data_IF_624951993431
#
_entry.id   IF_624951993431
#
_cell.length_a   1.000
_cell.length_b   1.000
_cell.length_c   1.000
_cell.angle_alpha   90.00
_cell.angle_beta   90.00
_cell.angle_gamma   90.00
#
_symmetry.space_group_name_H-M   'P 1'
#
loop_
_entity.id
_entity.type
_entity.pdbx_description
1 polymer ?
#
# COMPACT_ATOMS: atom_id res chain seq x y z
N UNK A 1 -7.10 -2.75 16.61
CA UNK A 1 -5.37 -3.37 15.91
C UNK A 1 -5.32 -4.29 16.65
N UNK A 2 -4.40 -4.71 15.55
CA UNK A 2 -3.24 -6.42 15.99
C UNK A 2 -5.00 -6.93 15.39
N UNK A 3 -4.35 -7.50 14.08
CA UNK A 3 -5.34 -8.60 13.34
C UNK A 3 -5.28 -9.66 12.64
N UNK A 4 -4.90 -10.33 12.00
CA UNK A 4 -4.32 -10.98 11.18
C UNK A 4 -5.19 -10.97 9.84
N UNK A 5 -4.20 -11.33 8.54
CA UNK A 5 -4.61 -10.86 7.66
C UNK A 5 -5.99 -11.59 6.86
N UNK A 6 -6.27 -12.78 7.72
CA UNK A 6 -7.39 -13.86 6.80
C UNK A 6 -8.54 -12.99 7.87
N UNK A 7 -8.83 -12.23 8.98
CA UNK A 7 -9.94 -11.70 10.05
C UNK A 7 -9.77 -10.34 9.30
N UNK A 8 -8.76 -9.74 8.80
CA UNK A 8 -9.05 -8.45 7.76
C UNK A 8 -10.10 -8.38 6.89
N UNK A 9 -9.44 -9.10 5.64
CA UNK A 9 -10.17 -9.62 4.85
C UNK A 9 -11.27 -10.06 4.28
N UNK A 10 -11.90 -10.81 5.67
CA UNK A 10 -13.23 -11.49 5.59
C UNK A 10 -14.25 -10.80 6.77
N UNK A 11 -15.05 -9.95 5.87
CA UNK A 11 -15.74 -9.04 6.72
C UNK A 11 -17.05 -10.21 7.84
N UNK A 12 -17.30 -11.41 7.18
CA UNK A 12 -18.22 -11.73 8.58
C UNK A 12 -17.12 -12.38 9.53
N UNK A 13 -16.12 -12.81 9.16
CA UNK A 13 -15.30 -13.38 10.27
C UNK A 13 -14.90 -12.03 11.42
N UNK A 14 -14.44 -11.43 10.82
CA UNK A 14 -14.07 -9.99 11.47
C UNK A 14 -14.84 -9.59 12.37
N UNK A 15 -15.96 -9.09 11.92
CA UNK A 15 -17.20 -8.66 12.56
C UNK A 15 -18.02 -9.62 14.22
N UNK A 16 -17.98 -11.19 13.66
CA UNK A 16 -18.23 -11.97 14.62
C UNK A 16 -16.96 -11.77 15.63
N UNK A 17 -15.46 -11.76 15.40
CA UNK A 17 -14.77 -12.26 16.63
C UNK A 17 -14.05 -10.87 17.04
N UNK A 18 -14.33 -9.48 16.47
CA UNK A 18 -13.85 -8.32 16.61
C UNK A 18 -14.85 -7.10 16.78
N UNK A 19 -16.10 -7.97 17.13
CA UNK A 19 -17.05 -6.70 17.54
C UNK A 19 -17.20 -5.61 17.75
N UNK A 20 -15.84 -5.06 18.52
CA UNK A 20 -15.59 -3.72 19.20
C UNK A 20 -14.87 -3.19 18.06
N UNK A 21 -14.11 -3.52 16.95
CA UNK A 21 -13.24 -2.67 16.06
C UNK A 21 -14.07 -1.69 15.24
N UNK A 22 -13.23 -0.21 15.27
CA UNK A 22 -13.86 0.83 14.19
C UNK A 22 -14.12 0.54 13.05
N UNK A 23 -13.58 -1.09 12.40
CA UNK A 23 -13.75 -1.29 11.11
C UNK A 23 -15.16 -2.21 10.72
N UNK A 24 -15.89 -2.40 12.30
CA UNK A 24 -17.29 -3.42 11.63
C UNK A 24 -17.70 -2.38 10.85
N UNK A 25 -18.47 -2.82 9.92
CA UNK A 25 -19.20 -2.80 9.13
C UNK A 25 -18.32 -1.87 7.61
N UNK A 26 -17.05 -2.02 7.87
CA UNK A 26 -16.57 -1.32 6.91
C UNK A 26 -15.56 -2.27 5.66
N UNK A 27 -15.41 -2.11 4.91
CA UNK A 27 -14.42 -2.71 3.85
C UNK A 27 -12.71 -2.36 3.96
N UNK A 28 -11.86 -3.25 4.59
CA UNK A 28 -10.91 -3.05 4.45
C UNK A 28 -9.77 -3.15 2.93
N UNK A 29 -8.90 -1.90 3.08
CA UNK A 29 -8.63 -1.57 1.52
C UNK A 29 -7.18 -1.35 2.03
N UNK A 30 -6.49 -1.71 2.92
CA UNK A 30 -4.82 -0.76 3.50
C UNK A 30 -4.59 -2.16 4.29
N UNK A 31 -3.43 -2.89 4.43
CA UNK A 31 -2.57 -3.21 5.23
C UNK A 31 -1.04 -3.02 5.69
N UNK A 32 -1.49 -2.45 7.56
CA UNK A 32 -0.17 -2.49 7.96
C UNK A 32 0.79 -3.14 8.32
N UNK A 33 1.97 -3.63 7.92
CA UNK A 33 2.31 -4.63 8.15
C UNK A 33 3.35 -3.89 9.59
N UNK A 34 3.82 -4.89 10.65
CA UNK A 34 4.70 -4.79 11.77
C UNK A 34 6.18 -4.12 11.25
N UNK A 35 6.79 -4.94 10.27
CA UNK A 35 8.26 -4.63 9.56
C UNK A 35 8.44 -4.86 8.74
N UNK A 36 9.69 -4.64 8.16
CA UNK A 36 10.07 -4.39 6.81
C UNK A 36 9.91 -5.89 5.61
N UNK A 37 10.52 -7.20 6.73
CA UNK A 37 10.38 -8.31 6.29
C UNK A 37 9.13 -8.86 6.33
N UNK A 38 8.35 -8.63 6.98
CA UNK A 38 6.20 -9.04 6.78
C UNK A 38 6.01 -8.50 5.60
N UNK A 39 6.38 -6.92 5.55
CA UNK A 39 6.00 -6.36 4.11
C UNK A 39 6.30 -6.69 2.94
N UNK A 40 7.48 -7.08 3.16
CA UNK A 40 8.31 -7.55 2.02
C UNK A 40 7.92 -9.02 1.45
N UNK A 41 7.80 -10.09 2.63
CA UNK A 41 7.73 -11.34 1.64
C UNK A 41 5.99 -11.23 1.99
N UNK A 42 5.35 -10.72 2.11
CA UNK A 42 3.87 -10.32 2.05
C UNK A 42 3.28 -9.73 0.64
N UNK A 43 3.69 -8.57 0.22
CA UNK A 43 3.44 -8.22 -1.06
C UNK A 43 4.22 -8.71 -1.66
N UNK A 44 5.49 -9.74 -2.09
CA UNK A 44 5.86 -10.16 -3.11
C UNK A 44 5.22 -11.63 -3.21
N UNK A 45 4.67 -12.01 -1.97
CA UNK A 45 3.62 -13.54 -2.38
C UNK A 45 2.58 -13.10 -2.99
N UNK A 46 1.87 -11.97 -2.60
CA UNK A 46 0.87 -11.38 -3.42
C UNK A 46 1.15 -11.24 -5.00
N UNK A 47 2.35 -10.53 -5.61
CA UNK A 47 2.97 -10.66 -6.47
C UNK A 47 3.05 -11.72 -7.54
N UNK A 48 3.36 -12.77 -6.88
CA UNK A 48 3.89 -14.03 -7.60
C UNK A 48 2.55 -14.89 -7.73
N UNK A 49 1.58 -14.48 -6.75
CA UNK A 49 0.05 -15.28 -6.73
C UNK A 49 -0.89 -14.76 -8.11
N UNK A 50 -0.37 -14.01 -8.43
CA UNK A 50 -1.90 -12.80 -8.42
C UNK A 50 -0.80 -12.25 -10.16
N UNK A 51 -1.16 -13.35 -11.38
CA UNK A 51 -0.80 -13.30 -12.56
C UNK A 51 -1.72 -11.27 -13.29
N UNK A 52 -2.88 -11.03 -12.61
CA UNK A 52 -3.21 -9.63 -13.40
C UNK A 52 -3.01 -8.56 -12.29
N UNK A 53 -2.15 -8.99 -11.23
CA UNK A 53 -1.83 -7.92 -10.67
C UNK A 53 -0.74 -6.63 -10.51
N UNK A 54 -1.42 -5.40 -11.03
CA UNK A 54 -0.12 -4.30 -10.98
C UNK A 54 -0.27 -4.16 -9.69
N UNK A 55 1.63 -4.44 -9.95
CA UNK A 55 2.07 -4.03 -8.64
C UNK A 55 2.98 -2.55 -8.54
N UNK A 56 2.24 -1.37 -8.14
CA UNK A 56 2.85 0.25 -8.42
C UNK A 56 3.98 0.67 -6.71
N UNK A 57 5.23 0.85 -7.16
CA UNK A 57 5.99 1.33 -6.12
C UNK A 57 7.45 0.51 -6.35
N UNK A 58 8.32 0.62 -5.48
CA UNK A 58 7.96 1.57 -3.77
C UNK A 58 7.70 2.87 -4.19
N UNK A 59 6.52 3.14 -3.38
CA UNK A 59 5.90 4.88 -2.76
C UNK A 59 6.59 5.47 -1.55
N UNK A 60 7.89 6.25 -1.68
CA UNK A 60 7.92 6.62 -0.44
C UNK A 60 7.47 7.72 -0.27
N UNK A 61 6.92 8.32 1.16
CA UNK A 61 6.18 8.95 1.99
C UNK A 61 6.76 9.55 3.30
N UNK A 62 6.47 10.78 3.49
CA UNK A 62 7.00 11.36 4.93
C UNK A 62 8.26 11.98 4.53
N UNK A 63 8.91 12.76 3.43
CA UNK A 63 9.62 13.39 2.87
C UNK A 63 9.27 15.16 3.31
N UNK A 64 10.24 15.98 3.19
CA UNK A 64 9.72 16.84 2.75
C UNK A 64 9.73 17.62 1.14
N UNK A 65 10.24 16.76 0.41
CA UNK A 65 9.55 16.97 -1.07
C UNK A 65 9.39 15.69 -1.71
N UNK A 66 8.51 15.60 -2.69
CA UNK A 66 8.40 14.52 -3.75
C UNK A 66 9.22 13.56 -4.00
N UNK A 67 9.88 13.12 -3.37
CA UNK A 67 11.66 12.21 -3.97
C UNK A 67 10.82 10.81 -3.84
N UNK A 68 10.90 9.95 -5.09
CA UNK A 68 11.07 8.93 -5.42
C UNK A 68 12.05 7.90 -5.73
N UNK A 69 12.18 6.73 -5.09
CA UNK A 69 13.54 5.85 -5.78
C UNK A 69 12.91 4.97 -6.57
N UNK A 70 13.65 4.61 -7.51
CA UNK A 70 13.20 2.99 -8.65
C UNK A 70 14.72 2.52 -9.05
N UNK A 71 14.56 1.24 -8.89
CA UNK A 71 15.68 -0.09 -8.95
C UNK A 71 16.01 0.47 -10.71
N UNK A 72 17.30 -0.01 -10.35
CA UNK A 72 18.02 -0.10 -11.97
C UNK A 72 17.07 -1.13 -12.37
N UNK A 73 16.71 -1.93 -12.39
CA UNK A 73 16.31 -3.10 -12.76
C UNK A 73 14.34 -3.18 -13.47
N UNK A 74 14.19 -1.94 -13.02
CA UNK A 74 12.50 -1.38 -12.88
C UNK A 74 12.38 -1.08 -14.75
N UNK A 75 11.18 -1.76 -15.10
CA UNK A 75 10.28 -1.77 -16.52
C UNK A 75 9.91 -0.17 -17.06
N UNK A 76 9.93 -0.22 -18.45
CA UNK A 76 9.75 1.40 -18.77
C UNK A 76 8.60 1.48 -18.10
N UNK A 77 7.38 0.63 -18.19
CA UNK A 77 6.10 1.21 -17.22
C UNK A 77 6.26 1.52 -16.02
N UNK A 78 7.13 1.00 -15.17
CA UNK A 78 7.22 1.48 -13.53
C UNK A 78 8.02 2.62 -13.53
N UNK A 79 8.60 2.88 -14.81
CA UNK A 79 9.30 4.25 -14.42
C UNK A 79 8.10 4.76 -14.87
N UNK A 80 7.47 4.70 -16.31
CA UNK A 80 6.29 5.84 -15.93
C UNK A 80 5.07 6.21 -15.02
N UNK A 81 4.48 5.20 -14.39
CA UNK A 81 3.64 4.95 -13.07
C UNK A 81 4.61 6.01 -11.72
N UNK A 82 5.79 5.49 -11.72
CA UNK A 82 6.25 6.40 -10.38
C UNK A 82 6.66 7.74 -11.03
N UNK A 83 6.70 8.02 -12.08
CA UNK A 83 6.88 9.52 -12.82
C UNK A 83 5.76 10.17 -12.23
N UNK A 84 4.05 9.54 -12.77
CA UNK A 84 2.96 10.08 -12.51
C UNK A 84 2.87 10.10 -10.81
N UNK A 85 3.18 9.43 -10.03
CA UNK A 85 3.04 9.48 -8.78
C UNK A 85 3.38 10.87 -8.33
N UNK A 86 4.72 11.01 -8.88
CA UNK A 86 5.75 11.77 -8.17
C UNK A 86 5.41 13.44 -8.52
N UNK A 87 4.81 13.23 -9.81
CA UNK A 87 3.73 14.73 -10.23
C UNK A 87 2.83 14.85 -9.36
N UNK A 88 2.11 13.98 -9.30
CA UNK A 88 0.77 14.00 -8.38
C UNK A 88 1.25 14.46 -7.00
N UNK A 89 2.35 13.75 -6.24
CA UNK A 89 2.37 14.36 -5.14
C UNK A 89 2.94 15.43 -4.84
N UNK A 90 3.57 15.82 -6.13
CA UNK A 90 3.83 17.23 -6.24
C UNK A 90 3.12 18.55 -6.08
N UNK A 91 1.85 18.11 -6.52
CA UNK A 91 0.61 18.93 -6.94
C UNK A 91 -0.02 19.27 -5.45
N UNK A 92 0.06 17.83 -4.75
CA UNK A 92 -0.55 17.55 -3.43
C UNK A 92 0.35 18.73 -2.78
N UNK A 93 1.46 18.32 -2.60
CA UNK A 93 2.46 19.28 -1.67
C UNK A 93 2.09 20.39 -2.07
N UNK A 94 2.32 21.28 -2.80
CA UNK A 94 2.12 22.71 -3.65
C UNK A 94 0.82 23.18 -2.74
N UNK A 95 -0.33 22.54 -2.77
CA UNK A 95 -1.56 23.22 -2.44
C UNK A 95 -1.35 22.74 -1.27
N UNK A 96 -1.06 21.92 -0.07
CA UNK A 96 -0.95 22.04 1.33
C UNK A 96 0.02 22.88 1.39
N UNK A 97 0.86 23.86 1.25
CA UNK A 97 1.43 25.03 1.88
C UNK A 97 1.21 26.26 0.73
N UNK A 98 -0.07 26.21 0.08
CA UNK A 98 -0.72 27.52 -0.31
C UNK A 98 -2.21 27.30 0.76
#
# INVERSE_FOLDING_TARGET
GEMQVNFAMNRKLRDSKYPFTRLKGKDVNTLIFPNLSSANSGYRLIQAMAENTELIGPIQMGLNKPIHFTDFESSVRDIVNITAVAVIDAIVYKKKQG
#
